data_IF_557891369153
#
_entry.id   IF_557891369153
#
_cell.length_a   1.000
_cell.length_b   1.000
_cell.length_c   1.000
_cell.angle_alpha   90.00
_cell.angle_beta   90.00
_cell.angle_gamma   90.00
#
_symmetry.space_group_name_H-M   'P 1'
#
loop_
_entity.id
_entity.type
_entity.pdbx_description
1 polymer ?
#
# COMPACT_ATOMS: atom_id res chain seq x y z
N UNK A 1 -34.76 -15.70 16.39
CA UNK A 1 -33.66 -15.57 14.94
C UNK A 1 -33.09 -14.49 14.64
N UNK A 2 -34.25 -13.05 14.80
CA UNK A 2 -33.39 -11.95 14.20
C UNK A 2 -32.34 -11.19 14.82
N UNK A 3 -31.82 -11.65 16.25
CA UNK A 3 -30.24 -11.20 16.68
C UNK A 3 -29.00 -11.72 16.10
N UNK A 4 -29.30 -12.72 15.23
CA UNK A 4 -28.30 -13.44 14.47
C UNK A 4 -27.49 -12.19 13.44
N UNK A 5 -28.51 -12.08 12.75
CA UNK A 5 -28.29 -11.10 11.70
C UNK A 5 -27.98 -9.68 11.91
N UNK A 6 -28.44 -9.21 12.55
CA UNK A 6 -27.58 -7.75 13.26
C UNK A 6 -26.34 -8.19 13.93
N UNK A 7 -25.76 -8.78 14.23
CA UNK A 7 -24.52 -9.41 14.89
C UNK A 7 -23.04 -9.70 13.43
N UNK A 8 -24.27 -10.27 12.63
CA UNK A 8 -23.14 -10.62 11.41
C UNK A 8 -23.29 -9.40 10.71
N UNK A 9 -24.46 -8.55 10.70
CA UNK A 9 -23.95 -7.20 10.01
C UNK A 9 -23.20 -6.12 10.48
N UNK A 10 -23.23 -5.85 11.55
CA UNK A 10 -22.52 -5.34 12.73
C UNK A 10 -21.12 -5.73 12.72
N UNK A 11 -20.84 -7.09 12.34
CA UNK A 11 -19.42 -7.47 12.70
C UNK A 11 -18.77 -7.13 11.37
N UNK A 12 -19.62 -7.98 10.33
CA UNK A 12 -19.05 -7.45 8.65
C UNK A 12 -18.30 -5.87 8.73
N UNK A 13 -19.23 -4.72 9.12
CA UNK A 13 -19.30 -3.84 8.70
C UNK A 13 -18.33 -2.86 9.96
N UNK A 14 -17.97 -3.76 10.72
CA UNK A 14 -16.74 -3.62 11.58
C UNK A 14 -15.42 -3.57 11.41
N UNK A 15 -15.32 -4.89 10.91
CA UNK A 15 -14.26 -5.46 10.22
C UNK A 15 -14.11 -4.96 8.52
N UNK A 16 -15.30 -4.74 7.86
CA UNK A 16 -14.69 -4.14 6.51
C UNK A 16 -14.44 -2.43 6.50
N UNK A 17 -14.80 -1.96 7.69
CA UNK A 17 -14.06 -0.56 8.11
C UNK A 17 -12.58 -0.79 8.48
N UNK A 18 -12.43 -1.90 9.67
CA UNK A 18 -11.10 -1.88 10.21
C UNK A 18 -10.18 -2.84 9.37
N UNK A 19 -10.69 -3.63 8.01
CA UNK A 19 -9.65 -4.55 7.57
C UNK A 19 -8.72 -2.91 6.70
N UNK A 20 -9.54 -1.70 5.81
CA UNK A 20 -8.46 -0.83 5.12
C UNK A 20 -7.97 -0.19 6.41
N UNK A 21 -8.25 0.10 7.54
CA UNK A 21 -7.09 1.04 8.32
C UNK A 21 -6.09 0.24 8.96
N UNK A 22 -6.11 -0.86 9.32
CA UNK A 22 -4.92 -1.62 9.47
C UNK A 22 -4.07 -1.85 8.03
N UNK A 23 -5.08 -2.02 7.18
CA UNK A 23 -3.93 -2.35 5.85
C UNK A 23 -3.00 -1.06 5.46
N UNK A 24 -4.05 0.28 5.73
CA UNK A 24 -3.64 1.50 5.27
C UNK A 24 -2.17 1.78 6.30
N UNK A 25 -2.31 1.45 7.47
CA UNK A 25 -0.82 1.30 8.39
C UNK A 25 0.40 0.95 7.87
N UNK A 26 -0.34 -0.39 7.55
CA UNK A 26 0.65 -1.79 6.82
C UNK A 26 1.74 -0.82 5.61
N UNK A 27 0.67 -0.69 4.67
CA UNK A 27 1.07 -0.11 3.21
C UNK A 27 1.58 1.75 3.43
N UNK A 28 1.42 2.44 4.31
CA UNK A 28 2.38 4.01 4.56
C UNK A 28 3.21 3.55 4.89
N UNK A 29 3.55 2.45 6.37
CA UNK A 29 4.78 2.03 7.15
C UNK A 29 5.76 1.34 6.33
N UNK A 30 5.32 0.52 5.24
CA UNK A 30 6.03 -0.13 4.20
C UNK A 30 6.77 0.36 2.83
N UNK A 31 5.55 1.04 2.45
CA UNK A 31 6.19 1.74 1.47
C UNK A 31 7.13 2.95 1.74
N UNK A 32 6.82 3.59 2.90
CA UNK A 32 7.63 4.68 3.70
C UNK A 32 9.28 4.08 4.16
N UNK A 33 9.48 2.64 4.63
CA UNK A 33 10.65 2.53 4.80
C UNK A 33 11.35 1.63 3.35
N UNK A 34 10.43 1.40 2.34
CA UNK A 34 10.62 0.98 0.69
C UNK A 34 11.29 2.32 0.11
N UNK A 35 11.25 4.00 0.56
CA UNK A 35 11.53 4.79 -0.24
C UNK A 35 12.08 5.35 0.79
N UNK A 36 13.03 4.82 1.86
CA UNK A 36 14.24 5.66 2.64
C UNK A 36 13.42 6.56 3.72
N UNK A 37 12.30 6.33 3.76
CA UNK A 37 11.88 7.60 4.73
C UNK A 37 11.41 7.28 6.39
N UNK A 38 12.03 5.93 6.91
CA UNK A 38 12.19 5.44 7.47
C UNK A 38 13.35 4.47 7.56
N UNK A 39 14.67 4.27 8.35
CA UNK A 39 15.83 3.19 8.25
C UNK A 39 15.49 1.90 8.37
N UNK A 40 14.40 1.56 9.79
CA UNK A 40 14.23 0.31 9.90
C UNK A 40 13.36 0.00 10.34
N UNK A 41 12.37 -0.71 10.64
CA UNK A 41 10.96 -1.77 11.12
C UNK A 41 11.35 -2.82 12.10
N UNK A 42 11.57 -2.30 13.14
CA UNK A 42 11.97 -3.60 14.28
C UNK A 42 10.73 -4.09 14.67
N UNK A 43 10.47 -5.40 14.90
CA UNK A 43 9.37 -5.89 15.47
C UNK A 43 9.67 -6.62 16.77
N UNK A 44 9.88 -5.83 17.97
CA UNK A 44 9.98 -6.66 19.54
C UNK A 44 9.92 -8.16 19.94
N UNK A 45 8.08 -7.93 19.46
CA UNK A 45 7.55 -9.16 19.85
C UNK A 45 8.55 -10.45 19.14
N UNK A 46 8.69 -10.71 17.65
CA UNK A 46 9.81 -11.52 16.81
C UNK A 46 10.89 -11.52 17.44
N UNK A 47 11.35 -11.57 18.68
CA UNK A 47 13.03 -11.66 18.82
C UNK A 47 13.67 -10.54 18.36
N UNK A 48 13.14 -9.38 18.43
CA UNK A 48 14.29 -8.24 17.64
C UNK A 48 14.39 -8.37 16.20
N UNK A 49 13.23 -9.13 15.60
CA UNK A 49 12.95 -8.95 14.17
C UNK A 49 13.03 -7.89 13.35
N UNK A 50 14.31 -7.16 12.53
CA UNK A 50 14.49 -6.04 11.94
C UNK A 50 13.36 -6.48 10.02
N UNK A 51 12.60 -5.94 9.38
CA UNK A 51 12.19 -6.27 8.45
C UNK A 51 13.16 -5.80 7.22
N UNK A 52 12.90 -6.54 6.40
CA UNK A 52 14.08 -6.35 5.12
C UNK A 52 13.60 -5.56 4.14
N UNK A 53 14.08 -4.68 2.79
CA UNK A 53 13.89 -4.26 1.80
C UNK A 53 12.34 -5.08 1.04
N UNK A 54 12.58 -6.24 1.11
CA UNK A 54 11.96 -7.37 0.51
C UNK A 54 10.95 -7.71 1.26
N UNK A 55 10.89 -7.66 2.55
CA UNK A 55 9.43 -7.96 3.59
C UNK A 55 8.57 -6.38 2.90
N UNK A 56 9.33 -5.17 2.76
CA UNK A 56 8.53 -4.22 2.43
C UNK A 56 7.61 -4.10 1.35
N UNK A 57 8.02 -4.56 0.08
CA UNK A 57 7.77 -5.19 -1.11
C UNK A 57 6.35 -5.88 -0.65
N UNK A 58 6.39 -7.06 -0.37
CA UNK A 58 5.37 -7.95 -0.16
C UNK A 58 4.35 -7.05 0.83
N UNK A 59 4.88 -6.41 1.81
CA UNK A 59 3.55 -5.89 2.28
C UNK A 59 2.96 -4.87 1.94
N UNK A 60 3.55 -4.25 0.96
CA UNK A 60 2.83 -3.11 0.61
C UNK A 60 2.14 -3.56 -0.72
N UNK A 61 2.81 -4.54 -1.52
CA UNK A 61 2.19 -5.28 -2.60
C UNK A 61 0.46 -6.26 -1.78
N UNK A 62 1.07 -6.73 -0.79
CA UNK A 62 -0.25 -7.33 -0.49
C UNK A 62 -1.09 -6.56 0.09
N UNK A 63 -1.03 -6.06 0.90
CA UNK A 63 -1.95 -4.66 1.95
C UNK A 63 -2.49 -4.33 0.30
N UNK A 64 -2.15 -4.02 -0.83
CA UNK A 64 -2.55 -2.94 -2.01
C UNK A 64 -3.45 -4.25 -2.49
N UNK A 65 -3.15 -5.09 -3.08
CA UNK A 65 -4.27 -5.81 -3.55
C UNK A 65 -5.54 -6.59 -2.58
N UNK A 66 -5.23 -6.49 -1.01
CA UNK A 66 -6.24 -6.95 -0.42
C UNK A 66 -6.93 -5.50 -0.39
N UNK A 67 -6.67 -4.58 -0.38
CA UNK A 67 -7.16 -2.97 -0.25
C UNK A 67 -8.41 -2.88 -1.35
N UNK A 68 -7.57 -3.00 -2.66
CA UNK A 68 -8.20 -2.77 -4.51
C UNK A 68 -8.88 -4.15 -4.70
N UNK A 69 -8.82 -5.24 -3.90
CA UNK A 69 -10.39 -6.41 -4.20
C UNK A 69 -10.99 -6.37 -3.07
N UNK A 70 -11.23 -5.54 -2.14
CA UNK A 70 -12.06 -5.29 -0.99
C UNK A 70 -12.52 -3.70 -1.40
N UNK A 71 -12.36 -3.29 -2.46
CA UNK A 71 -13.14 -1.81 -2.79
C UNK A 71 -14.26 -1.81 -3.12
N UNK A 72 -15.10 -1.28 -3.22
CA UNK A 72 -16.34 -1.20 -3.34
C UNK A 72 -16.80 -1.02 -5.07
N UNK A 73 -16.05 -0.27 -5.59
CA UNK A 73 -15.35 0.04 -7.05
C UNK A 73 -15.07 -1.56 -7.75
N UNK A 74 -14.95 -2.90 -7.30
CA UNK A 74 -14.35 -4.38 -7.24
C UNK A 74 -14.06 -4.26 -8.87
N UNK A 75 -13.92 -3.35 -9.95
CA UNK A 75 -14.04 -3.79 -11.07
C UNK A 75 -12.79 -2.66 -11.77
N UNK A 76 -11.75 -2.61 -12.12
CA UNK A 76 -11.01 -1.76 -12.84
C UNK A 76 -11.47 -1.01 -13.86
N UNK A 77 -12.48 -1.23 -14.67
CA UNK A 77 -12.80 -0.43 -15.60
C UNK A 77 -13.97 0.15 -15.34
N UNK A 78 -14.64 0.48 -14.10
CA UNK A 78 -15.30 1.35 -13.47
C UNK A 78 -14.78 2.29 -12.96
N UNK A 79 -13.16 2.27 -12.86
CA UNK A 79 -12.50 3.63 -12.73
C UNK A 79 -12.06 4.58 -13.72
N UNK A 80 -12.05 6.15 -13.40
CA UNK A 80 -11.57 6.94 -14.96
C UNK A 80 -10.00 6.58 -14.65
N UNK A 81 -9.83 7.45 -16.08
CA UNK A 81 -8.80 6.72 -16.48
C UNK A 81 -7.47 7.16 -15.91
N UNK A 82 -7.56 8.48 -15.49
CA UNK A 82 -6.40 8.75 -14.27
C UNK A 82 -6.24 8.16 -12.85
N UNK A 83 -7.66 7.37 -12.73
CA UNK A 83 -7.58 6.45 -11.48
C UNK A 83 -7.08 5.22 -11.87
N UNK A 84 -7.17 4.39 -12.81
CA UNK A 84 -6.72 3.31 -13.87
C UNK A 84 -5.27 3.75 -13.63
N UNK A 85 -4.66 4.98 -14.02
CA UNK A 85 -2.98 5.01 -13.95
C UNK A 85 -2.81 5.66 -12.71
N UNK A 86 -3.30 6.01 -11.37
CA UNK A 86 -2.75 6.31 -10.74
C UNK A 86 -2.80 4.57 -9.46
N UNK A 87 -4.16 3.92 -9.86
CA UNK A 87 -3.79 2.02 -9.58
C UNK A 87 -2.66 1.58 -9.65
N UNK A 88 -1.86 1.67 -11.12
CA UNK A 88 -0.66 1.16 -11.61
C UNK A 88 -0.10 1.35 -11.55
N UNK A 89 0.62 3.23 -11.02
CA UNK A 89 1.55 3.64 -10.67
C UNK A 89 1.88 3.31 -9.31
N UNK A 90 1.10 3.20 -8.23
CA UNK A 90 1.62 2.03 -7.02
C UNK A 90 2.13 1.05 -6.88
N UNK A 91 1.75 0.16 -7.53
CA UNK A 91 3.08 -1.11 -8.00
C UNK A 91 3.78 -1.21 -8.58
N UNK A 92 3.58 -0.02 -9.98
CA UNK A 92 4.64 -0.03 -10.92
C UNK A 92 5.59 0.30 -10.04
N UNK A 93 5.54 1.70 -9.46
CA UNK A 93 7.10 2.33 -8.82
C UNK A 93 7.58 1.79 -7.89
N UNK A 94 6.72 1.04 -6.99
CA UNK A 94 7.46 -0.24 -5.99
C UNK A 94 8.00 -1.11 -6.63
N UNK A 95 7.49 -2.04 -7.59
CA UNK A 95 8.30 -2.86 -8.31
C UNK A 95 9.49 -2.53 -8.98
N UNK A 96 9.13 -1.21 -9.96
CA UNK A 96 10.11 -0.32 -10.62
C UNK A 96 11.24 -0.02 -9.68
N UNK A 97 11.55 0.49 -8.77
CA UNK A 97 12.57 1.02 -7.81
C UNK A 97 13.15 -0.21 -7.47
N UNK A 98 12.92 -1.41 -7.07
CA UNK A 98 13.53 -2.48 -6.53
C UNK A 98 14.10 -3.07 -7.56
N UNK A 99 13.36 -3.92 -8.42
CA UNK A 99 13.80 -4.58 -9.44
C UNK A 99 14.73 -3.67 -10.76
N UNK A 100 14.36 -2.39 -11.30
CA UNK A 100 14.27 -1.50 -12.66
C UNK A 100 15.61 -0.67 -12.21
N UNK A 101 16.74 -1.13 -12.85
CA UNK A 101 17.86 0.08 -12.53
C UNK A 101 17.41 1.83 -13.14
N UNK A 102 16.66 1.56 -14.26
CA UNK A 102 16.55 2.54 -15.23
C UNK A 102 15.83 3.50 -14.06
N UNK A 103 14.57 2.88 -13.32
CA UNK A 103 13.43 3.55 -12.38
C UNK A 103 14.31 4.08 -11.23
N UNK A 104 15.21 3.33 -10.89
CA UNK A 104 16.16 3.65 -9.27
C UNK A 104 16.37 5.17 -9.48
N UNK A 105 17.51 4.76 -11.19
CA UNK A 105 18.87 5.97 -11.24
C UNK A 105 17.35 7.27 -11.86
N UNK A 106 16.52 7.52 -12.06
CA UNK A 106 15.72 8.14 -12.51
C UNK A 106 15.07 8.39 -11.54
N UNK A 107 14.62 7.76 -10.51
CA UNK A 107 14.58 8.78 -9.02
C UNK A 107 15.57 9.24 -8.15
N UNK A 108 16.68 8.93 -7.96
CA UNK A 108 17.88 9.24 -7.49
C UNK A 108 18.27 10.45 -7.96
N UNK A 109 18.15 10.79 -9.75
CA UNK A 109 18.04 11.90 -10.47
C UNK A 109 17.87 12.86 -10.47
N UNK A 110 16.05 12.58 -9.75
CA UNK A 110 15.71 13.76 -9.69
C UNK A 110 16.06 14.64 -7.97
N UNK A 111 16.65 14.05 -7.65
CA UNK A 111 17.37 14.51 -6.13
C UNK A 111 17.25 13.21 -5.61
N UNK A 112 18.50 13.11 -4.52
CA UNK A 112 18.39 12.74 -3.15
C UNK A 112 17.54 13.90 -1.84
N UNK A 113 17.00 13.35 -1.08
CA UNK A 113 15.80 12.81 -1.27
C UNK A 113 14.49 12.96 -1.86
N UNK A 114 14.42 14.06 -2.95
CA UNK A 114 13.26 14.11 -2.92
C UNK A 114 12.56 13.38 -4.34
N UNK A 115 13.43 12.40 -5.14
CA UNK A 115 12.55 11.45 -6.01
C UNK A 115 12.10 10.35 -4.94
N UNK A 116 12.30 10.34 -4.22
CA UNK A 116 12.02 9.26 -2.83
C UNK A 116 10.78 9.33 -2.59
N UNK A 117 10.58 10.95 -2.12
CA UNK A 117 9.70 11.41 -1.36
C UNK A 117 8.40 11.44 -2.43
N UNK A 118 8.80 11.70 -3.72
CA UNK A 118 7.75 11.80 -5.01
C UNK A 118 7.12 10.70 -4.97
N UNK A 119 7.95 9.49 -5.32
CA UNK A 119 7.85 8.09 -5.36
C UNK A 119 6.94 7.52 -4.47
N UNK A 120 6.73 7.86 -3.03
CA UNK A 120 6.58 7.38 -1.62
C UNK A 120 4.88 8.03 -1.80
N UNK A 121 4.93 9.53 -2.53
CA UNK A 121 3.82 10.36 -2.67
C UNK A 121 2.77 9.58 -3.67
N UNK A 122 3.10 9.32 -4.51
CA UNK A 122 2.59 8.29 -5.61
C UNK A 122 1.62 7.09 -5.25
N UNK A 123 2.58 6.62 -4.02
CA UNK A 123 2.11 5.42 -3.29
C UNK A 123 1.19 5.12 -2.94
N UNK A 124 0.75 6.75 -2.27
CA UNK A 124 -0.56 7.33 -1.60
C UNK A 124 -1.17 7.99 -2.13
N UNK A 125 -0.98 8.01 -2.99
CA UNK A 125 -2.04 8.79 -4.32
C UNK A 125 -2.74 7.46 -4.44
N UNK A 126 -2.11 6.26 -5.37
CA UNK A 126 -2.72 5.07 -5.50
C UNK A 126 -3.28 4.34 -4.58
N UNK A 127 -2.66 4.12 -3.57
CA UNK A 127 -3.52 3.47 -2.43
C UNK A 127 -5.04 4.43 -2.16
N UNK A 128 -5.11 5.76 -2.05
CA UNK A 128 -6.20 6.52 -1.58
C UNK A 128 -7.09 5.94 -2.96
N UNK A 129 -7.03 6.26 -4.00
CA UNK A 129 -7.57 5.84 -5.40
C UNK A 129 -8.07 4.61 -5.07
N UNK A 130 -7.34 3.43 -4.75
CA UNK A 130 -7.53 1.77 -5.05
C UNK A 130 -8.58 1.86 -3.59
N UNK A 131 -8.32 2.18 -2.50
CA UNK A 131 -9.13 2.41 -1.45
C UNK A 131 -10.72 2.43 -1.48
N UNK A 132 -10.60 3.08 -2.54
CA UNK A 132 -12.41 3.86 -2.76
C UNK A 132 -13.34 2.59 -3.43
#
# INVERSE_FOLDING_TARGET
MATSYKSSFLKNYGELKTLPATLSVAFIAASLYQFGGISDITLVWLSNYTLTGTHSIIVSLGAFLVAFMSSETKSFERYEDWEKIAILAGPGVILGYEYVTEVADFLTGIGDPLGMQLAFLATLVSWAVAVR
#
